data_IF_626931380234
#
_entry.id   IF_626931380234
#
_cell.length_a   1.000
_cell.length_b   1.000
_cell.length_c   1.000
_cell.angle_alpha   90.00
_cell.angle_beta   90.00
_cell.angle_gamma   90.00
#
_symmetry.space_group_name_H-M   'P 1'
#
loop_
_entity.id
_entity.type
_entity.pdbx_description
1 polymer ?
#
# COMPACT_ATOMS: atom_id res chain seq x y z
N UNK A 1 -19.88 14.58 5.35
CA UNK A 1 -18.98 15.32 4.58
C UNK A 1 -17.96 14.11 3.68
N UNK A 2 -18.29 14.32 2.27
CA UNK A 2 -17.37 13.34 1.53
C UNK A 2 -16.15 14.14 1.51
N UNK A 3 -14.87 12.89 1.91
CA UNK A 3 -13.38 12.93 1.30
C UNK A 3 -13.47 13.19 0.29
N UNK A 4 -12.18 14.22 -0.38
CA UNK A 4 -11.76 14.24 -1.45
C UNK A 4 -10.31 14.38 -1.86
N UNK A 5 -10.14 14.39 -3.06
CA UNK A 5 -8.30 13.88 -2.75
C UNK A 5 -7.97 15.20 -3.25
N UNK A 6 -6.72 15.63 -2.31
CA UNK A 6 -6.23 17.22 -2.76
C UNK A 6 -6.23 17.89 -3.75
N UNK A 7 -6.49 18.83 -3.34
CA UNK A 7 -6.98 19.79 -4.59
C UNK A 7 -7.36 19.43 -5.68
N UNK A 8 -8.31 18.68 -5.46
CA UNK A 8 -9.68 17.96 -6.45
C UNK A 8 -11.02 17.90 -6.12
N UNK A 9 -12.10 17.85 -6.90
CA UNK A 9 -13.31 17.56 -6.71
C UNK A 9 -13.78 15.80 -6.91
N UNK A 10 -12.39 15.29 -6.71
CA UNK A 10 -12.65 13.66 -7.18
C UNK A 10 -13.26 13.21 -5.38
N UNK A 11 -13.88 12.24 -5.63
CA UNK A 11 -14.31 11.71 -4.15
C UNK A 11 -13.24 10.51 -4.10
N UNK A 12 -12.86 11.15 -2.78
CA UNK A 12 -11.59 9.56 -2.44
C UNK A 12 -12.13 8.44 -1.88
N UNK A 13 -11.62 7.28 -2.67
CA UNK A 13 -12.58 6.45 -2.59
C UNK A 13 -10.92 5.05 -2.14
N UNK A 14 -10.47 5.01 -1.00
CA UNK A 14 -8.92 4.12 -1.28
C UNK A 14 -9.51 2.56 -1.06
N UNK A 15 -8.50 1.91 -1.94
CA UNK A 15 -8.83 0.97 -1.71
C UNK A 15 -7.40 -0.09 -1.59
N UNK A 16 -6.90 -1.30 -1.13
CA UNK A 16 -5.29 -1.72 -0.76
C UNK A 16 -4.31 -1.69 -2.07
N UNK A 17 -5.05 -1.41 -3.01
CA UNK A 17 -4.03 -1.33 -3.93
C UNK A 17 -3.23 0.18 -4.38
N UNK A 18 -3.93 0.92 -3.08
CA UNK A 18 -3.00 2.24 -3.00
C UNK A 18 -1.31 2.37 -2.69
N UNK A 19 -1.47 0.55 -1.28
CA UNK A 19 -0.18 1.13 -1.14
C UNK A 19 0.85 0.08 -2.57
N UNK A 20 0.76 -0.08 -3.66
CA UNK A 20 1.61 -0.72 -5.01
C UNK A 20 1.02 0.40 -5.67
N UNK A 21 1.00 1.49 -5.76
CA UNK A 21 0.61 2.82 -6.37
C UNK A 21 2.09 3.54 -6.33
N UNK A 22 2.81 3.66 -5.39
CA UNK A 22 4.13 4.24 -5.21
C UNK A 22 5.41 3.32 -6.12
N UNK A 23 5.04 2.11 -6.31
CA UNK A 23 5.38 0.98 -7.25
C UNK A 23 5.19 0.94 -8.61
N UNK A 24 4.77 1.81 -9.01
CA UNK A 24 3.60 1.69 -10.56
C UNK A 24 5.10 2.33 -11.60
N UNK A 25 5.46 1.52 -12.22
CA UNK A 25 6.91 1.66 -12.78
C UNK A 25 6.33 2.09 -14.70
N UNK A 26 4.97 2.29 -14.85
CA UNK A 26 4.57 2.66 -16.20
C UNK A 26 4.99 4.00 -16.59
N UNK A 27 5.91 4.14 -17.95
CA UNK A 27 6.45 5.12 -18.48
C UNK A 27 7.50 5.64 -17.72
N UNK A 28 8.42 4.89 -16.62
CA UNK A 28 9.36 5.38 -16.34
C UNK A 28 9.85 3.63 -15.34
N UNK A 29 9.90 2.50 -16.42
CA UNK A 29 10.73 1.05 -16.40
C UNK A 29 12.16 1.41 -16.21
N UNK A 30 12.50 2.16 -17.39
CA UNK A 30 14.33 2.24 -17.69
C UNK A 30 14.67 3.08 -16.51
N UNK A 31 13.93 3.71 -15.54
CA UNK A 31 14.24 4.79 -13.91
C UNK A 31 14.06 3.92 -12.89
N UNK A 32 12.81 4.07 -12.37
CA UNK A 32 12.30 3.68 -11.17
C UNK A 32 12.32 1.79 -11.45
N UNK A 33 11.64 1.22 -12.26
CA UNK A 33 11.94 0.17 -12.83
C UNK A 33 13.19 -0.63 -12.30
N UNK A 34 14.30 -0.28 -13.14
CA UNK A 34 15.66 -0.46 -12.98
C UNK A 34 15.90 -0.53 -10.96
N UNK A 35 15.31 0.70 -10.70
CA UNK A 35 16.06 1.19 -9.53
C UNK A 35 14.56 -0.22 -8.45
N UNK A 36 13.78 -0.30 -8.45
CA UNK A 36 13.07 -1.45 -7.58
C UNK A 36 13.20 -2.53 -8.38
N UNK A 37 13.63 -2.81 -9.63
CA UNK A 37 14.13 -4.68 -9.66
C UNK A 37 15.52 -4.83 -8.59
N UNK A 38 16.17 -3.88 -8.22
CA UNK A 38 17.36 -4.28 -7.18
C UNK A 38 16.76 -5.20 -5.89
N UNK A 39 15.37 -5.10 -5.82
CA UNK A 39 14.92 -5.32 -4.37
C UNK A 39 14.19 -6.49 -4.54
N UNK A 40 13.98 -7.44 -3.84
CA UNK A 40 13.18 -8.64 -3.66
C UNK A 40 11.66 -8.28 -3.06
N UNK A 41 10.76 -8.70 -3.77
CA UNK A 41 9.44 -8.53 -2.86
C UNK A 41 9.30 -9.68 -2.25
N UNK A 42 9.68 -10.31 -1.86
CA UNK A 42 9.57 -11.83 -0.88
C UNK A 42 10.24 -11.54 0.54
N UNK A 43 11.82 -10.54 0.15
CA UNK A 43 11.96 -10.25 1.16
C UNK A 43 11.59 -9.25 2.75
N UNK A 44 11.24 -9.62 3.51
CA UNK A 44 10.46 -8.64 4.60
C UNK A 44 11.36 -7.58 4.64
N UNK A 45 12.60 -7.67 4.65
CA UNK A 45 13.40 -6.21 5.19
C UNK A 45 13.64 -5.24 3.61
N UNK A 46 13.85 -5.65 2.37
CA UNK A 46 13.50 -4.90 1.37
C UNK A 46 12.78 -4.15 1.01
N UNK A 47 11.21 -5.26 1.27
CA UNK A 47 10.26 -4.20 1.02
C UNK A 47 9.79 -3.53 1.58
N UNK A 48 9.97 -3.64 3.17
CA UNK A 48 9.75 -2.51 4.20
C UNK A 48 10.31 -1.58 3.81
N UNK A 49 11.72 -1.95 3.57
CA UNK A 49 12.47 -0.43 3.20
C UNK A 49 11.89 0.61 2.16
N UNK A 50 11.16 -0.45 1.13
CA UNK A 50 10.76 0.28 -0.19
C UNK A 50 9.49 1.08 0.27
N UNK A 51 8.44 0.48 1.17
CA UNK A 51 7.28 0.82 1.80
C UNK A 51 7.64 2.20 2.39
N UNK A 52 8.54 2.35 3.20
CA UNK A 52 9.21 3.51 4.50
C UNK A 52 9.60 4.91 3.26
N UNK A 53 10.33 3.96 1.80
CA UNK A 53 11.26 5.18 0.97
C UNK A 53 9.87 5.55 0.20
N UNK A 54 8.81 5.07 -0.52
CA UNK A 54 8.04 5.32 -1.56
C UNK A 54 6.93 5.62 -0.99
N UNK A 55 6.14 4.82 -0.27
CA UNK A 55 4.98 4.87 0.50
C UNK A 55 4.51 5.51 1.61
N UNK A 56 5.57 6.22 2.93
CA UNK A 56 5.39 7.13 3.72
C UNK A 56 6.50 7.86 3.71
N UNK A 57 7.39 7.93 3.88
CA UNK A 57 8.45 9.28 3.25
C UNK A 57 8.09 10.23 1.95
N UNK A 58 8.06 9.46 0.99
CA UNK A 58 7.92 9.58 -1.08
C UNK A 58 6.36 10.41 -1.09
N UNK A 59 5.87 9.68 -0.69
CA UNK A 59 4.41 9.74 -1.73
C UNK A 59 3.62 9.93 0.18
N UNK A 60 3.52 9.60 0.54
CA UNK A 60 2.10 9.73 2.06
C UNK A 60 2.75 11.17 2.89
N UNK A 61 3.70 11.59 2.77
CA UNK A 61 4.10 13.01 3.66
C UNK A 61 3.87 13.92 1.86
N UNK A 62 3.80 14.00 1.13
CA UNK A 62 4.24 14.73 -0.25
C UNK A 62 2.42 15.18 -0.66
N UNK A 63 1.63 14.00 -0.57
CA UNK A 63 0.35 14.39 -1.50
C UNK A 63 -0.34 14.92 -0.38
N UNK A 64 -0.29 15.40 0.79
CA UNK A 64 -0.83 16.55 1.23
C UNK A 64 -2.41 15.72 2.24
N UNK A 65 -2.24 14.55 2.04
CA UNK A 65 -3.62 13.92 3.10
C UNK A 65 -3.33 14.35 4.33
N UNK A 66 -4.34 14.26 5.07
CA UNK A 66 -4.98 14.79 6.52
C UNK A 66 -5.15 13.33 7.07
N UNK A 67 -5.59 13.16 8.47
CA UNK A 67 -5.40 12.25 9.05
C UNK A 67 -7.13 11.38 9.06
N UNK A 68 -7.84 12.28 7.97
CA UNK A 68 -8.68 11.55 7.41
C UNK A 68 -8.73 10.74 6.43
N UNK A 69 -7.93 11.02 5.45
CA UNK A 69 -7.45 10.08 4.61
C UNK A 69 -6.52 9.35 5.16
N UNK A 70 -5.23 9.50 6.11
CA UNK A 70 -4.89 8.19 6.24
C UNK A 70 -5.72 7.27 7.27
N UNK A 71 -6.95 7.51 7.72
CA UNK A 71 -7.46 6.64 8.52
C UNK A 71 -8.49 6.40 7.21
N UNK A 72 -9.01 6.71 6.10
CA UNK A 72 -10.07 6.05 5.03
C UNK A 72 -8.92 4.84 4.49
N UNK A 73 -7.45 5.48 4.61
CA UNK A 73 -6.82 4.51 3.84
C UNK A 73 -6.21 3.23 4.90
N UNK A 74 -5.89 3.48 6.30
CA UNK A 74 -5.91 2.70 7.24
C UNK A 74 -6.84 1.60 7.32
N UNK A 75 -8.30 2.05 7.29
CA UNK A 75 -9.36 1.01 7.70
C UNK A 75 -9.70 0.26 6.83
N UNK A 76 -9.20 0.73 5.13
CA UNK A 76 -9.76 0.00 3.72
C UNK A 76 -9.10 -0.90 3.94
N UNK A 77 -7.43 -1.09 4.50
CA UNK A 77 -6.58 -2.06 4.21
C UNK A 77 -6.64 -3.04 5.40
N UNK A 78 -7.27 -2.57 6.20
CA UNK A 78 -7.67 -3.44 7.75
C UNK A 78 -8.89 -4.24 7.16
N UNK A 79 -10.42 -3.59 6.47
CA UNK A 79 -11.16 -3.94 6.42
C UNK A 79 -10.85 -5.64 5.31
N UNK A 80 -9.85 -5.51 4.16
CA UNK A 80 -9.24 -6.04 3.41
C UNK A 80 -8.66 -7.58 4.24
N UNK A 81 -7.82 -6.73 5.26
CA UNK A 81 -6.89 -8.12 5.39
C UNK A 81 -7.71 -8.95 6.69
N UNK A 82 -9.14 -8.38 7.54
CA UNK A 82 -10.00 -8.79 8.00
C UNK A 82 -10.84 -10.03 7.20
N UNK A 83 -10.89 -9.95 5.95
CA UNK A 83 -11.81 -10.54 5.32
C UNK A 83 -11.02 -12.04 4.83
N UNK A 84 -11.06 -13.05 5.25
CA UNK A 84 -10.46 -14.64 5.05
C UNK A 84 -10.09 -14.73 2.99
N UNK A 85 -11.19 -14.57 2.64
CA UNK A 85 -11.44 -14.22 1.52
C UNK A 85 -11.44 -13.38 0.00
N UNK A 86 -10.76 -12.08 1.17
CA UNK A 86 -10.40 -11.12 0.30
C UNK A 86 -9.51 -11.63 -0.88
N UNK A 87 -9.87 -11.09 -2.56
CA UNK A 87 -8.78 -11.33 -3.55
C UNK A 87 -7.63 -10.22 -3.97
N UNK A 88 -6.60 -10.12 -2.84
CA UNK A 88 -5.40 -9.62 -2.90
C UNK A 88 -5.07 -9.50 -4.28
N UNK A 89 -4.99 -10.68 -5.12
CA UNK A 89 -4.20 -10.94 -6.34
C UNK A 89 -5.23 -9.83 -7.46
N UNK A 90 -6.51 -9.74 -6.96
CA UNK A 90 -6.74 -8.64 -8.12
C UNK A 90 -6.41 -7.12 -8.26
N UNK A 91 -5.22 -7.04 -6.91
CA UNK A 91 -4.59 -5.68 -7.11
C UNK A 91 -3.50 -5.46 -7.88
N UNK A 92 -3.17 -6.69 -7.94
CA UNK A 92 -1.59 -7.43 -8.78
C UNK A 92 -2.13 -7.33 -9.88
N UNK A 93 -3.26 -7.63 -10.52
CA UNK A 93 -3.31 -7.99 -12.03
C UNK A 93 -3.13 -7.05 -12.34
N UNK A 94 -2.16 -6.93 -13.88
CA UNK A 94 -2.37 -6.14 -14.38
C UNK A 94 -2.89 -6.52 -15.57
N UNK A 95 -3.77 -5.63 -15.55
CA UNK A 95 -4.96 -5.84 -16.95
C UNK A 95 -3.92 -5.15 -18.39
N UNK A 96 -4.07 -6.53 -19.47
CA UNK A 96 -2.89 -6.19 -19.66
C UNK A 96 -3.87 -5.32 -21.18
N UNK A 97 -5.13 -4.48 -20.70
CA UNK A 97 -6.00 -3.86 -21.77
C UNK A 97 -5.68 -2.39 -21.01
N UNK A 98 -5.29 -2.16 -19.92
CA UNK A 98 -4.89 -1.23 -19.16
C UNK A 98 -3.66 -0.62 -19.41
N UNK A 99 -2.63 0.16 -20.33
CA UNK A 99 -1.54 0.15 -20.95
C UNK A 99 -0.83 0.94 -19.30
N UNK A 100 -2.06 1.67 -18.45
CA UNK A 100 -0.87 2.45 -17.85
C UNK A 100 -0.78 2.16 -16.50
N UNK A 101 -0.21 0.73 -16.61
CA UNK A 101 -0.02 0.47 -14.85
C UNK A 101 0.91 -0.78 -15.37
N UNK A 102 2.55 -0.66 -14.63
CA UNK A 102 3.60 -2.10 -14.56
C UNK A 102 4.28 -2.07 -13.24
N UNK A 103 4.19 -3.50 -13.01
CA UNK A 103 5.33 -3.61 -11.72
C UNK A 103 6.89 -3.95 -12.15
N UNK A 104 7.62 -3.30 -11.46
CA UNK A 104 8.78 -3.30 -12.35
C UNK A 104 9.00 -5.40 -12.36
N UNK A 105 9.86 -5.65 -13.83
CA UNK A 105 10.09 -6.57 -14.09
C UNK A 105 9.86 -7.85 -13.87
N UNK A 106 11.34 -7.69 -12.99
CA UNK A 106 11.43 -8.85 -12.00
C UNK A 106 10.84 -9.43 -10.94
N UNK A 107 9.76 -8.21 -10.54
CA UNK A 107 8.65 -8.98 -9.46
C UNK A 107 7.35 -9.60 -9.75
N UNK A 108 7.70 -10.81 -8.69
CA UNK A 108 6.47 -11.67 -8.67
C UNK A 108 5.47 -11.52 -7.37
N UNK A 109 4.26 -11.91 -7.81
CA UNK A 109 3.88 -12.27 -6.57
C UNK A 109 3.16 -13.50 -5.77
N UNK A 110 3.60 -14.48 -5.84
CA UNK A 110 3.17 -15.79 -5.38
C UNK A 110 2.68 -15.96 -3.74
N UNK A 111 2.50 -14.92 -3.13
CA UNK A 111 1.66 -14.87 -2.45
C UNK A 111 0.95 -13.15 -2.50
N UNK A 112 -0.33 -13.14 -2.79
CA UNK A 112 -0.60 -11.74 -3.28
C UNK A 112 -1.27 -10.91 -2.04
N UNK A 113 -1.22 -11.80 -0.97
CA UNK A 113 -1.86 -11.15 0.20
C UNK A 113 -0.57 -10.55 1.39
N UNK A 114 0.73 -11.36 1.44
CA UNK A 114 1.76 -11.07 1.53
C UNK A 114 2.25 -9.20 1.37
N UNK A 115 2.40 -8.63 0.46
CA UNK A 115 2.82 -7.16 -0.10
C UNK A 115 1.64 -6.72 0.92
N UNK A 116 0.51 -6.73 0.58
CA UNK A 116 -0.41 -5.68 2.17
C UNK A 116 -0.49 -5.82 3.43
N UNK A 117 0.05 -7.31 4.11
CA UNK A 117 0.50 -7.19 5.34
C UNK A 117 1.80 -6.87 5.63
N UNK A 118 2.87 -6.53 4.57
CA UNK A 118 4.24 -5.78 4.82
C UNK A 118 3.40 -4.12 4.74
N UNK A 119 2.58 -3.56 4.08
CA UNK A 119 2.19 -2.36 4.04
C UNK A 119 1.25 -1.95 5.32
N UNK A 120 0.69 -3.05 6.18
CA UNK A 120 0.24 -2.28 7.65
C UNK A 120 1.07 -2.73 8.19
N UNK A 121 1.91 -3.54 8.22
CA UNK A 121 3.17 -3.15 9.09
C UNK A 121 4.50 -2.05 9.09
N UNK A 122 4.05 -1.29 8.22
CA UNK A 122 4.66 -0.15 7.81
C UNK A 122 4.19 0.78 8.68
N UNK A 123 2.45 0.76 7.57
CA UNK A 123 1.90 1.17 8.46
C UNK A 123 1.55 2.11 9.68
N UNK A 124 1.77 0.51 10.48
CA UNK A 124 1.57 0.84 12.33
C UNK A 124 2.59 1.65 12.50
N UNK A 125 3.83 1.74 11.83
CA UNK A 125 5.06 2.51 12.13
C UNK A 125 4.98 3.40 12.01
N UNK A 126 4.75 4.58 10.86
CA UNK A 126 4.25 5.39 10.40
C UNK A 126 3.26 6.61 11.11
N UNK A 127 2.01 5.75 11.13
CA UNK A 127 1.05 6.49 11.34
C UNK A 127 0.01 6.15 12.71
N UNK A 128 0.71 4.76 12.62
CA UNK A 128 -0.24 4.11 14.10
C UNK A 128 -0.42 4.79 15.21
N UNK A 129 0.65 5.61 15.47
CA UNK A 129 0.54 6.63 16.96
C UNK A 129 -0.85 7.46 16.71
N UNK A 130 -0.57 8.41 15.22
CA UNK A 130 -1.45 9.94 15.06
C UNK A 130 -3.20 8.72 15.13
N UNK A 131 -3.57 7.68 14.36
CA UNK A 131 -4.49 6.76 13.63
C UNK A 131 -5.19 6.53 15.03
N UNK A 132 -4.40 6.08 15.94
CA UNK A 132 -4.73 5.46 17.52
C UNK A 132 -5.60 7.38 18.10
N UNK A 133 -4.63 7.90 18.02
CA UNK A 133 -4.78 9.29 18.60
C UNK A 133 -6.24 9.76 18.30
N UNK A 134 -6.74 9.36 17.04
CA UNK A 134 -7.97 9.93 16.11
C UNK A 134 -8.96 9.00 16.50
N UNK A 135 -9.06 7.91 17.21
CA UNK A 135 -9.68 6.53 17.42
C UNK A 135 -9.82 5.55 16.27
N UNK A 136 -8.79 5.79 15.54
CA UNK A 136 -8.74 4.23 14.81
C UNK A 136 -8.11 2.93 15.20
N UNK A 137 -9.39 2.14 15.21
CA UNK A 137 -8.97 0.78 15.97
C UNK A 137 -8.37 -0.04 14.78
N UNK A 138 -6.71 -0.41 15.53
CA UNK A 138 -5.42 -1.23 14.80
C UNK A 138 -5.36 -2.26 15.37
N UNK A 139 -5.85 -3.20 14.04
CA UNK A 139 -5.77 -4.72 15.32
C UNK A 139 -4.50 -5.07 15.50
N UNK A 140 -3.86 -6.13 16.20
CA UNK A 140 -2.68 -6.61 16.35
C UNK A 140 -2.48 -7.24 15.13
N UNK A 141 -1.07 -7.62 14.41
CA UNK A 141 -1.03 -8.14 13.64
C UNK A 141 -0.94 -9.13 13.47
N UNK A 142 -0.94 -9.85 14.91
CA UNK A 142 -1.76 -11.40 15.16
C UNK A 142 -3.23 -11.75 14.65
N UNK A 143 -4.02 -10.92 14.98
CA UNK A 143 -5.27 -10.85 14.89
C UNK A 143 -5.97 -11.06 13.03
N UNK A 144 -4.81 -10.24 12.19
CA UNK A 144 -5.01 -10.06 11.37
C UNK A 144 -4.54 -11.29 10.18
N UNK A 145 -3.88 -12.26 11.26
CA UNK A 145 -3.10 -13.36 10.90
C UNK A 145 -1.97 -13.09 10.14
N UNK A 146 -1.03 -11.83 10.66
CA UNK A 146 0.44 -11.80 10.14
C UNK A 146 1.04 -12.09 11.06
N UNK A 147 2.01 -13.07 10.75
CA UNK A 147 2.82 -13.11 11.43
C UNK A 147 4.50 -13.10 11.41
N UNK A 148 4.65 -12.01 11.80
CA UNK A 148 6.68 -11.98 12.07
C UNK A 148 7.44 -13.04 11.61
N UNK A 149 7.98 -13.21 9.92
CA UNK A 149 8.75 -14.53 10.08
C UNK A 149 10.47 -13.92 10.54
#
# INVERSE_FOLDING_TARGET
>A
MTLLYPDSDIPFHPNPGWFLGAFNCYDREETLGEILNRYDPLDPAQLQALYDAYVFDEYGEQLGFTSAHRAAIATNLIAALSETKHDFAAYLAIDESEEEWCFPSVWAFPRPRYSFEQAYLALLRHWGVELTAIGIALPSPSLLGIHES
#
